data_IF_239457783346
#
_entry.id   IF_239457783346
#
_cell.length_a   1.000
_cell.length_b   1.000
_cell.length_c   1.000
_cell.angle_alpha   90.00
_cell.angle_beta   90.00
_cell.angle_gamma   90.00
#
_symmetry.space_group_name_H-M   'P 1'
#
loop_
_entity.id
_entity.type
_entity.pdbx_description
1 polymer ?
#
# COMPACT_ATOMS: atom_id res chain seq x y z
N UNK A 1 -35.60 -24.61 14.92
CA UNK A 1 -34.31 -24.92 13.89
C UNK A 1 -34.01 -23.58 13.16
N UNK A 2 -33.01 -22.80 13.21
CA UNK A 2 -32.45 -22.03 12.33
C UNK A 2 -31.14 -22.47 11.99
N UNK A 3 -30.56 -23.41 11.38
CA UNK A 3 -28.86 -23.30 11.20
C UNK A 3 -28.69 -22.75 9.33
N UNK A 4 -29.33 -21.34 9.07
CA UNK A 4 -29.41 -20.72 7.86
C UNK A 4 -27.89 -19.71 8.26
N UNK A 5 -26.96 -20.44 7.82
CA UNK A 5 -25.94 -19.75 7.35
C UNK A 5 -24.72 -18.69 8.36
N UNK A 6 -24.98 -19.14 9.52
CA UNK A 6 -24.05 -18.65 10.40
C UNK A 6 -23.49 -19.38 10.81
N UNK A 7 -21.80 -19.03 11.25
CA UNK A 7 -20.36 -19.43 11.51
C UNK A 7 -20.10 -19.23 13.20
N UNK A 8 -19.58 -20.18 13.87
CA UNK A 8 -18.63 -19.67 14.96
C UNK A 8 -17.33 -19.12 14.43
N UNK A 9 -16.37 -18.41 15.38
CA UNK A 9 -14.76 -18.05 14.69
C UNK A 9 -14.43 -19.24 14.72
N UNK A 10 -14.17 -20.38 15.40
CA UNK A 10 -13.49 -21.49 14.90
C UNK A 10 -13.84 -21.60 12.97
N UNK A 11 -15.46 -21.55 13.53
CA UNK A 11 -15.22 -22.17 11.71
C UNK A 11 -15.43 -21.00 10.76
N UNK A 12 -15.26 -20.19 10.73
CA UNK A 12 -14.72 -19.10 10.18
C UNK A 12 -13.22 -19.10 9.92
N UNK A 13 -12.89 -18.87 11.11
CA UNK A 13 -10.92 -18.87 10.34
C UNK A 13 -10.45 -20.35 10.43
N UNK A 14 -11.05 -21.47 10.06
CA UNK A 14 -10.75 -22.95 9.67
C UNK A 14 -11.34 -22.63 8.11
N UNK A 15 -12.43 -22.04 7.58
CA UNK A 15 -12.69 -22.10 6.47
C UNK A 15 -11.65 -20.99 5.63
N UNK A 16 -11.14 -20.04 6.18
CA UNK A 16 -10.17 -18.48 5.03
C UNK A 16 -8.50 -18.98 5.36
N UNK A 17 -8.56 -20.07 6.36
CA UNK A 17 -7.45 -20.56 6.80
C UNK A 17 -6.12 -20.67 5.18
N UNK A 18 -7.21 -21.52 4.65
CA UNK A 18 -6.21 -21.88 3.41
C UNK A 18 -5.78 -20.40 2.23
N UNK A 19 -6.72 -19.28 2.75
CA UNK A 19 -6.41 -18.41 1.40
C UNK A 19 -5.22 -17.39 2.57
N UNK A 20 -5.42 -17.59 3.61
CA UNK A 20 -4.79 -16.13 5.15
C UNK A 20 -4.29 -17.69 5.94
N UNK A 21 -3.09 -18.09 5.82
CA UNK A 21 -2.65 -18.54 6.93
C UNK A 21 -2.75 -18.22 7.98
N UNK A 22 -2.14 -17.06 7.89
CA UNK A 22 -1.65 -16.52 9.51
C UNK A 22 -3.18 -15.72 10.29
N UNK A 23 -4.52 -16.15 9.64
CA UNK A 23 -5.44 -16.08 10.43
C UNK A 23 -5.58 -16.61 11.30
N UNK A 24 -5.86 -15.92 12.64
CA UNK A 24 -6.13 -16.42 13.92
C UNK A 24 -7.54 -16.26 14.87
N UNK A 25 -7.93 -17.08 15.55
CA UNK A 25 -9.11 -16.67 16.30
C UNK A 25 -8.94 -15.08 16.73
N UNK A 26 -7.45 -14.51 17.55
CA UNK A 26 -7.25 -13.42 17.74
C UNK A 26 -7.35 -12.65 17.23
N UNK A 27 -6.83 -12.62 15.77
CA UNK A 27 -7.15 -11.42 14.64
C UNK A 27 -8.61 -11.42 14.40
N UNK A 28 -9.03 -11.92 14.60
CA UNK A 28 -10.92 -11.89 14.22
C UNK A 28 -11.04 -11.20 15.45
N UNK A 29 -10.60 -11.35 16.25
CA UNK A 29 -11.15 -10.81 17.85
C UNK A 29 -10.73 -9.26 17.97
N UNK A 30 -9.72 -8.88 17.45
CA UNK A 30 -8.83 -7.66 16.96
C UNK A 30 -9.95 -7.01 16.00
N UNK A 31 -9.68 -7.67 15.05
CA UNK A 31 -11.04 -7.05 13.69
C UNK A 31 -12.20 -6.52 14.82
N UNK A 32 -12.69 -6.94 15.17
CA UNK A 32 -14.26 -6.69 16.10
C UNK A 32 -14.08 -5.79 17.32
N UNK A 33 -13.07 -5.69 17.93
CA UNK A 33 -12.41 -4.53 18.73
C UNK A 33 -12.43 -2.93 18.25
N UNK A 34 -11.46 -2.93 16.78
CA UNK A 34 -11.59 -2.20 16.00
C UNK A 34 -13.08 -1.77 15.42
N UNK A 35 -14.09 -2.57 15.43
CA UNK A 35 -14.71 -2.08 14.65
C UNK A 35 -15.27 -2.35 13.55
N UNK A 36 -14.52 -3.30 12.75
CA UNK A 36 -14.80 -3.65 11.13
C UNK A 36 -15.35 -4.84 11.17
N UNK A 37 -15.53 -5.83 11.98
CA UNK A 37 -16.88 -6.58 12.67
C UNK A 37 -18.17 -6.54 13.07
N UNK A 38 -18.85 -6.87 13.14
CA UNK A 38 -20.02 -6.45 14.34
C UNK A 38 -20.92 -7.88 14.31
N UNK A 39 -20.26 -9.05 14.68
CA UNK A 39 -21.16 -10.28 14.57
C UNK A 39 -22.44 -10.77 15.41
N UNK A 40 -23.12 -11.52 15.28
CA UNK A 40 -24.59 -11.55 16.46
C UNK A 40 -24.18 -12.58 17.04
N UNK A 41 -24.81 -12.10 18.31
CA UNK A 41 -24.83 -13.06 19.49
C UNK A 41 -25.73 -13.80 20.11
N UNK A 42 -25.58 -15.31 20.10
CA UNK A 42 -26.81 -15.70 20.99
C UNK A 42 -26.91 -15.46 22.27
N UNK A 43 -28.26 -15.67 22.21
CA UNK A 43 -28.72 -15.65 23.93
C UNK A 43 -27.88 -15.98 25.09
N UNK A 44 -26.65 -16.80 24.60
CA UNK A 44 -25.77 -17.36 25.62
C UNK A 44 -24.67 -16.33 25.30
N UNK A 45 -24.14 -15.47 24.81
CA UNK A 45 -23.24 -14.38 24.50
C UNK A 45 -22.32 -15.25 23.39
N UNK A 46 -22.50 -16.32 22.74
CA UNK A 46 -21.66 -16.42 21.43
C UNK A 46 -21.83 -15.56 20.43
N UNK A 47 -20.38 -15.68 19.53
CA UNK A 47 -20.64 -14.96 18.33
C UNK A 47 -20.69 -15.59 17.54
N UNK A 48 -21.92 -15.13 16.39
CA UNK A 48 -22.07 -16.19 15.20
C UNK A 48 -22.00 -14.72 14.36
N UNK A 49 -21.38 -15.37 13.07
CA UNK A 49 -21.12 -14.42 11.83
C UNK A 49 -21.94 -15.21 10.71
N UNK A 50 -22.45 -14.34 10.01
CA UNK A 50 -23.14 -14.51 8.91
C UNK A 50 -22.23 -14.67 7.74
N UNK A 51 -23.13 -14.59 6.53
CA UNK A 51 -22.26 -14.71 4.98
C UNK A 51 -21.84 -13.45 5.04
N UNK A 52 -22.18 -12.41 5.27
CA UNK A 52 -22.09 -10.93 5.09
C UNK A 52 -20.96 -10.53 5.52
N UNK A 53 -20.61 -10.79 7.18
CA UNK A 53 -19.52 -10.48 8.34
C UNK A 53 -18.07 -11.15 7.49
N UNK A 54 -18.52 -12.72 6.69
CA UNK A 54 -17.50 -13.09 6.45
C UNK A 54 -16.63 -13.00 4.97
N UNK A 55 -17.97 -12.43 4.06
CA UNK A 55 -17.54 -11.27 2.85
C UNK A 55 -16.72 -10.05 3.19
N UNK A 56 -17.25 -9.56 4.43
CA UNK A 56 -16.41 -8.24 5.15
C UNK A 56 -14.98 -8.34 6.11
N UNK A 57 -15.16 -9.67 6.65
CA UNK A 57 -13.67 -10.01 6.66
C UNK A 57 -13.19 -10.35 5.72
N UNK A 58 -13.16 -11.34 4.47
CA UNK A 58 -12.37 -11.29 2.89
C UNK A 58 -11.96 -10.17 2.83
N UNK A 59 -12.62 -9.29 2.37
CA UNK A 59 -12.63 -8.08 2.09
C UNK A 59 -11.40 -7.37 2.71
N UNK A 60 -11.52 -7.33 4.34
CA UNK A 60 -10.55 -6.60 5.09
C UNK A 60 -9.36 -7.27 4.65
N UNK A 61 -8.99 -8.87 5.28
CA UNK A 61 -8.26 -9.48 4.82
C UNK A 61 -7.33 -9.22 3.62
N UNK A 62 -8.07 -9.48 2.25
CA UNK A 62 -7.79 -8.92 0.96
C UNK A 62 -6.92 -7.37 1.23
N UNK A 63 -7.84 -6.60 1.49
CA UNK A 63 -7.13 -4.90 1.59
C UNK A 63 -5.63 -4.93 2.46
N UNK A 64 -5.82 -5.39 3.73
CA UNK A 64 -4.52 -5.75 4.42
C UNK A 64 -3.54 -6.53 3.53
N UNK A 65 -3.93 -7.70 2.77
CA UNK A 65 -2.51 -8.89 2.63
C UNK A 65 -2.52 -7.95 1.18
N UNK A 66 -3.16 -7.35 0.17
CA UNK A 66 -2.58 -7.22 -0.85
C UNK A 66 -2.73 -6.01 -0.93
N UNK A 67 -3.11 -5.03 -0.24
CA UNK A 67 -3.03 -3.67 -0.56
C UNK A 67 -2.31 -2.78 0.58
N UNK A 68 -1.79 -3.78 1.89
CA UNK A 68 -1.14 -3.03 3.06
C UNK A 68 -2.20 -1.67 3.99
N UNK A 69 -3.69 -1.97 3.55
CA UNK A 69 -4.09 -1.10 3.98
C UNK A 69 -4.27 -0.76 5.46
N UNK A 70 -4.46 0.13 6.37
CA UNK A 70 -4.48 0.75 7.62
C UNK A 70 -5.56 0.44 7.94
N UNK A 71 -5.92 -0.21 8.95
CA UNK A 71 -7.29 -0.34 9.58
C UNK A 71 -8.51 0.53 9.45
N UNK A 72 -7.65 1.51 9.80
CA UNK A 72 -8.61 2.54 9.75
C UNK A 72 -9.22 2.96 8.68
N UNK A 73 -8.48 3.28 7.42
CA UNK A 73 -8.85 3.48 6.36
C UNK A 73 -9.49 2.34 5.58
N UNK A 74 -9.65 1.20 5.93
CA UNK A 74 -10.41 -0.10 5.48
C UNK A 74 -11.66 0.23 6.03
N UNK A 75 -11.93 0.90 7.47
CA UNK A 75 -12.83 1.33 8.15
C UNK A 75 -13.62 1.96 7.63
N UNK A 76 -13.03 3.82 7.16
CA UNK A 76 -13.38 4.72 6.60
C UNK A 76 -14.31 4.50 5.15
N UNK A 77 -13.32 3.33 4.39
CA UNK A 77 -14.27 2.60 3.00
C UNK A 77 -15.31 1.87 2.94
N UNK A 78 -15.55 0.86 3.95
CA UNK A 78 -16.19 0.01 4.21
C UNK A 78 -17.86 0.38 5.26
N UNK A 79 -17.66 1.96 5.43
CA UNK A 79 -18.24 2.72 6.24
C UNK A 79 -19.02 3.71 5.17
N UNK A 80 -18.34 3.86 3.92
CA UNK A 80 -19.08 4.87 3.01
C UNK A 80 -19.08 6.23 3.25
N UNK A 81 -17.55 6.24 4.25
CA UNK A 81 -17.17 7.66 4.50
C UNK A 81 -16.09 8.24 4.07
N UNK A 82 -15.79 7.71 2.76
CA UNK A 82 -14.70 7.97 1.82
C UNK A 82 -15.23 9.11 1.37
N UNK A 83 -15.67 10.38 1.41
CA UNK A 83 -16.25 11.38 -0.14
C UNK A 83 -14.74 12.01 0.14
N UNK A 84 -13.88 12.04 0.64
CA UNK A 84 -12.71 13.03 0.23
C UNK A 84 -12.04 13.24 -1.05
N UNK A 85 -11.67 13.81 -2.04
CA UNK A 85 -10.90 13.69 -2.61
C UNK A 85 -10.13 12.58 -3.53
N UNK A 86 -10.31 12.02 -4.45
CA UNK A 86 -9.44 10.96 -5.08
C UNK A 86 -7.91 11.04 -4.84
N UNK A 87 -7.40 12.50 -5.20
CA UNK A 87 -5.88 12.49 -4.61
C UNK A 87 -5.46 11.97 -3.20
N UNK A 88 -6.35 12.44 -2.17
CA UNK A 88 -6.13 12.16 -0.77
C UNK A 88 -6.43 10.57 -0.35
N UNK A 89 -6.75 9.66 -1.12
CA UNK A 89 -7.17 8.22 -1.35
C UNK A 89 -6.15 7.38 -1.87
N UNK A 90 -5.63 8.15 -2.45
CA UNK A 90 -3.83 7.55 -3.39
C UNK A 90 -3.12 8.09 -2.40
N UNK A 91 -3.26 8.98 -2.20
CA UNK A 91 -1.93 9.46 -1.52
C UNK A 91 -2.02 8.85 -0.18
N UNK A 92 -3.11 8.80 0.92
CA UNK A 92 -3.50 7.59 1.89
C UNK A 92 -3.06 6.56 1.76
N UNK A 93 -3.34 5.71 0.55
CA UNK A 93 -3.10 4.57 0.33
C UNK A 93 -1.35 4.19 -0.34
N UNK A 94 -0.69 5.09 -0.80
CA UNK A 94 0.79 5.14 -0.68
C UNK A 94 1.21 6.08 0.77
N UNK A 95 0.84 6.10 1.54
CA UNK A 95 1.63 6.70 2.56
C UNK A 95 1.40 5.68 3.91
N UNK A 96 2.74 5.51 4.33
CA UNK A 96 3.02 4.44 5.70
C UNK A 96 2.28 4.90 6.83
N UNK A 97 1.74 4.39 7.79
CA UNK A 97 0.36 4.84 8.99
C UNK A 97 1.24 5.35 9.90
N UNK A 98 2.60 4.72 10.13
CA UNK A 98 3.63 5.07 11.39
C UNK A 98 4.12 5.97 11.34
N UNK A 99 3.67 7.03 10.32
CA UNK A 99 4.47 8.32 10.47
C UNK A 99 3.90 9.29 11.18
N UNK A 100 4.24 10.19 12.09
CA UNK A 100 3.88 11.90 12.90
C UNK A 100 3.37 12.70 11.65
N UNK A 101 2.55 12.59 11.03
CA UNK A 101 1.75 13.47 10.24
C UNK A 101 1.95 15.34 10.11
N UNK A 102 2.92 15.74 11.23
CA UNK A 102 3.34 17.14 11.18
C UNK A 102 4.76 17.45 10.96
N UNK A 103 5.46 15.69 10.64
CA UNK A 103 7.01 15.77 10.09
C UNK A 103 6.88 15.30 8.93
N UNK A 104 5.80 14.49 8.17
CA UNK A 104 5.93 14.10 7.00
C UNK A 104 5.14 15.43 6.22
N UNK A 105 4.56 16.42 6.67
CA UNK A 105 3.59 17.73 5.84
C UNK A 105 4.71 18.06 5.46
N UNK A 106 6.18 18.40 6.16
CA UNK A 106 6.87 19.62 6.74
C UNK A 106 8.30 19.49 5.62
N UNK A 107 9.18 20.59 5.06
CA UNK A 107 10.20 20.44 4.51
C UNK A 107 11.33 20.03 5.70
N UNK A 108 12.10 19.95 5.61
CA UNK A 108 13.22 19.62 6.50
C UNK A 108 14.78 19.73 5.91
N UNK A 109 15.50 20.83 6.42
CA UNK A 109 16.84 20.41 6.39
C UNK A 109 17.23 19.57 6.02
N UNK A 110 18.63 19.29 4.99
CA UNK A 110 19.06 18.34 4.94
C UNK A 110 20.49 17.74 5.88
N UNK A 111 20.27 19.10 6.80
CA UNK A 111 21.33 18.67 7.97
C UNK A 111 20.66 18.01 9.33
N UNK A 112 19.76 17.76 9.20
CA UNK A 112 18.56 16.96 10.07
C UNK A 112 18.62 15.92 9.78
N UNK A 113 19.17 15.19 8.83
CA UNK A 113 18.84 13.75 8.39
C UNK A 113 18.98 12.81 9.68
N UNK A 114 20.93 12.95 10.13
CA UNK A 114 21.21 12.36 10.86
C UNK A 114 20.45 11.88 12.13
N UNK A 115 19.32 13.42 12.85
CA UNK A 115 18.77 13.54 13.90
C UNK A 115 17.24 12.12 13.24
N UNK A 116 16.71 12.87 12.11
CA UNK A 116 15.51 12.79 11.97
C UNK A 116 15.47 10.98 11.55
N UNK A 117 16.18 10.45 10.44
CA UNK A 117 16.25 9.54 10.56
C UNK A 117 17.67 8.32 10.31
N UNK A 118 18.64 9.02 11.07
CA UNK A 118 19.82 7.89 11.69
C UNK A 118 20.46 7.92 10.05
N UNK A 119 20.20 8.37 9.12
CA UNK A 119 21.07 8.77 8.29
C UNK A 119 21.72 10.02 7.75
N UNK A 120 23.52 9.57 6.63
CA UNK A 120 24.52 10.94 6.94
C UNK A 120 23.79 11.62 5.73
N UNK A 121 24.26 13.03 5.86
CA UNK A 121 23.95 13.88 4.57
C UNK A 121 24.20 13.35 3.22
N UNK A 122 25.44 13.43 3.49
CA UNK A 122 26.33 12.50 1.77
C UNK A 122 24.92 11.36 1.21
N UNK A 123 25.01 10.37 2.28
CA UNK A 123 23.75 9.20 1.56
C UNK A 123 22.36 10.11 1.03
N UNK A 124 21.98 11.16 1.88
CA UNK A 124 20.57 11.69 1.21
C UNK A 124 20.88 12.57 -0.30
N UNK A 125 22.34 13.32 -0.18
CA UNK A 125 23.04 13.43 -1.73
C UNK A 125 22.51 12.50 -2.21
N UNK A 126 23.81 11.19 -2.47
CA UNK A 126 23.47 10.29 -3.30
C UNK A 126 22.20 9.60 -3.84
N UNK A 127 21.27 9.75 -2.80
CA UNK A 127 19.78 9.38 -3.58
C UNK A 127 19.06 10.14 -4.14
N UNK A 128 19.45 11.66 -4.29
CA UNK A 128 19.13 12.37 -4.67
C UNK A 128 19.98 12.42 -6.02
N UNK A 129 20.63 12.69 -6.51
CA UNK A 129 21.77 12.45 -7.37
C UNK A 129 21.36 10.93 -8.65
N UNK A 130 21.18 10.16 -7.56
CA UNK A 130 20.31 8.72 -8.30
C UNK A 130 18.98 9.10 -8.57
N UNK A 131 18.56 10.12 -8.44
CA UNK A 131 16.84 10.72 -8.99
C UNK A 131 15.90 9.61 -7.86
N UNK A 132 16.23 8.95 -6.88
CA UNK A 132 15.36 8.70 -5.60
C UNK A 132 14.17 9.64 -4.97
N UNK A 133 15.04 10.92 -5.09
CA UNK A 133 14.41 11.79 -3.97
C UNK A 133 14.86 12.87 -5.00
N UNK A 134 13.96 14.08 -4.63
CA UNK A 134 13.77 15.52 -5.46
C UNK A 134 14.17 16.24 -4.08
N UNK A 135 15.48 17.07 -4.13
CA UNK A 135 15.95 17.93 -2.85
C UNK A 135 15.50 19.32 -3.85
N UNK A 136 14.64 20.09 -2.54
CA UNK A 136 13.90 21.16 -2.67
C UNK A 136 15.10 22.59 -2.47
N UNK A 137 15.18 23.26 -2.94
CA UNK A 137 15.99 24.87 -2.23
C UNK A 137 15.75 26.19 -1.65
N UNK A 138 15.88 25.65 -0.43
CA UNK A 138 15.13 27.41 0.42
C UNK A 138 15.42 28.49 -0.62
N UNK A 139 14.87 29.59 0.14
CA UNK A 139 15.62 31.08 -0.44
C UNK A 139 16.67 31.94 -0.13
N UNK A 140 17.28 30.85 0.95
CA UNK A 140 18.78 31.18 1.13
C UNK A 140 19.69 29.93 0.76
N UNK A 141 19.51 28.98 0.09
CA UNK A 141 20.22 28.25 -0.67
C UNK A 141 20.49 27.05 0.22
N UNK A 142 19.74 26.65 0.82
CA UNK A 142 19.89 25.01 2.19
C UNK A 142 19.31 24.25 1.43
N UNK A 143 19.94 22.98 1.12
CA UNK A 143 19.15 22.02 0.76
C UNK A 143 17.70 21.48 1.49
N UNK A 144 16.71 21.26 1.20
CA UNK A 144 15.32 20.60 2.24
C UNK A 144 14.96 19.16 1.37
N UNK A 145 14.31 18.46 2.55
CA UNK A 145 14.10 17.16 2.09
C UNK A 145 12.52 17.17 2.36
N UNK A 146 11.59 16.84 1.90
CA UNK A 146 10.29 16.32 1.53
C UNK A 146 10.21 15.38 2.57
N UNK A 147 9.48 15.76 3.73
CA UNK A 147 8.90 14.82 5.26
C UNK A 147 8.46 13.22 4.35
N UNK A 148 7.71 13.84 3.04
CA UNK A 148 6.63 12.43 2.29
C UNK A 148 8.13 11.21 1.63
N UNK A 149 9.20 11.91 1.78
CA UNK A 149 10.42 11.16 1.45
C UNK A 149 11.07 10.27 2.46
N UNK A 150 10.58 10.65 3.31
CA UNK A 150 11.40 9.80 4.77
C UNK A 150 11.12 8.41 4.63
N UNK A 151 9.89 7.88 4.27
CA UNK A 151 9.63 6.12 4.29
C UNK A 151 10.97 5.49 3.48
N UNK A 152 10.92 6.38 1.84
CA UNK A 152 11.66 5.75 0.92
C UNK A 152 13.17 6.22 1.76
N UNK A 153 13.88 7.02 1.84
CA UNK A 153 14.66 7.01 2.62
C UNK A 153 14.98 5.97 3.17
N UNK A 154 14.55 5.65 4.52
CA UNK A 154 14.59 4.78 5.24
C UNK A 154 14.72 3.11 4.49
N UNK A 155 14.23 2.62 3.41
CA UNK A 155 13.89 1.79 2.94
C UNK A 155 14.91 1.36 2.14
N UNK A 156 15.75 2.90 1.75
CA UNK A 156 16.94 2.91 0.82
C UNK A 156 18.72 2.38 2.01
N UNK A 157 18.51 3.07 2.93
CA UNK A 157 19.43 2.96 4.04
C UNK A 157 19.12 1.20 4.85
N UNK A 158 18.00 0.57 4.70
CA UNK A 158 17.84 -0.92 5.00
C UNK A 158 18.44 -1.51 3.97
N UNK A 159 18.43 -0.84 2.44
CA UNK A 159 18.89 -1.86 1.82
C UNK A 159 20.40 -1.80 1.62
N UNK A 160 21.11 -0.74 1.84
CA UNK A 160 22.34 -0.04 1.84
C UNK A 160 23.11 -0.97 2.63
N UNK A 161 22.63 -1.91 4.15
CA UNK A 161 23.26 -3.14 4.75
C UNK A 161 23.30 -4.74 3.67
N UNK A 162 22.57 -4.84 2.85
CA UNK A 162 22.85 -5.63 1.64
C UNK A 162 23.63 -5.23 1.18
N UNK A 163 24.45 -4.14 0.65
CA UNK A 163 25.21 -3.94 -0.55
C UNK A 163 24.69 -3.02 -1.50
N UNK A 164 23.50 -2.76 -1.35
CA UNK A 164 22.96 -1.96 -2.34
C UNK A 164 22.79 -0.56 -2.25
N UNK A 165 23.81 -0.04 -2.83
CA UNK A 165 24.03 1.49 -2.62
C UNK A 165 23.22 1.93 -4.03
N UNK A 166 22.86 3.63 -3.16
CA UNK A 166 22.02 4.18 -4.02
C UNK A 166 22.58 4.55 -5.16
N UNK A 167 23.54 4.59 -5.82
CA UNK A 167 23.84 4.25 -7.79
C UNK A 167 22.99 3.02 -7.86
N UNK A 168 22.99 2.02 -7.46
CA UNK A 168 22.48 0.65 -7.70
C UNK A 168 21.09 0.91 -7.85
N UNK A 169 20.48 2.03 -7.77
CA UNK A 169 18.49 1.96 -7.45
C UNK A 169 18.36 3.15 -8.60
N UNK A 170 19.13 3.43 -8.80
CA UNK A 170 18.93 3.99 -10.04
C UNK A 170 18.05 3.74 -11.31
N UNK A 171 18.23 2.05 -11.55
CA UNK A 171 17.25 1.41 -12.26
C UNK A 171 16.20 1.03 -11.87
N UNK A 172 15.73 1.47 -10.37
CA UNK A 172 14.43 1.39 -9.90
C UNK A 172 13.48 2.60 -10.24
N UNK A 173 13.97 4.14 -10.34
CA UNK A 173 13.82 5.35 -11.33
C UNK A 173 13.68 4.71 -12.44
N UNK A 174 14.10 4.29 -13.63
CA UNK A 174 14.26 4.03 -15.06
C UNK A 174 13.00 3.48 -14.69
N UNK A 175 12.97 2.23 -13.98
CA UNK A 175 12.00 0.97 -14.74
C UNK A 175 10.37 1.90 -13.69
N UNK A 176 10.37 2.64 -13.11
CA UNK A 176 9.38 3.36 -12.65
C UNK A 176 8.51 4.03 -13.54
N UNK A 177 9.37 5.30 -14.30
CA UNK A 177 9.08 6.02 -15.59
C UNK A 177 8.67 5.13 -16.65
N UNK A 178 9.19 4.09 -17.03
CA UNK A 178 8.78 3.19 -17.97
C UNK A 178 7.27 3.02 -18.00
N UNK A 179 7.22 2.28 -16.69
CA UNK A 179 5.99 1.39 -15.92
C UNK A 179 4.79 2.68 -15.92
N UNK A 180 5.21 4.61 -15.53
CA UNK A 180 3.96 5.11 -15.59
C UNK A 180 3.64 5.56 -16.76
N UNK A 181 4.42 5.61 -17.30
CA UNK A 181 4.34 5.46 -19.28
C UNK A 181 3.32 4.54 -19.89
N UNK A 182 3.27 3.39 -19.04
CA UNK A 182 2.52 2.38 -19.58
C UNK A 182 0.59 2.24 -18.99
N UNK A 183 1.22 3.07 -17.55
CA UNK A 183 0.07 3.47 -16.93
C UNK A 183 -0.92 4.09 -17.50
N UNK A 184 -0.11 5.45 -18.12
CA UNK A 184 -0.76 6.74 -18.58
C UNK A 184 -1.21 6.17 -19.95
N UNK A 185 -0.83 5.65 -20.98
CA UNK A 185 -1.76 4.86 -21.91
C UNK A 185 -2.76 3.78 -21.79
N UNK A 186 -2.53 3.05 -20.94
CA UNK A 186 -4.00 2.17 -20.33
C UNK A 186 -5.32 2.96 -20.29
N UNK A 187 -4.44 4.05 -19.08
CA UNK A 187 -6.23 4.96 -18.40
C UNK A 187 -6.14 5.52 -19.69
N UNK A 188 -5.44 6.40 -20.42
CA UNK A 188 -6.19 6.86 -21.58
C UNK A 188 -7.11 6.20 -22.29
N UNK A 189 -6.96 5.08 -22.99
CA UNK A 189 -7.82 3.97 -23.46
C UNK A 189 -9.27 3.90 -22.46
N UNK A 190 -8.70 3.45 -21.63
CA UNK A 190 -9.74 3.08 -20.43
C UNK A 190 -10.68 4.69 -20.19
N UNK A 191 -10.35 6.11 -20.14
CA UNK A 191 -11.24 6.93 -20.17
C UNK A 191 -11.61 6.88 -21.50
N UNK A 192 -10.93 6.68 -22.50
CA UNK A 192 -12.18 7.00 -23.95
C UNK A 192 -13.16 5.83 -24.32
N UNK A 193 -13.26 4.70 -23.76
CA UNK A 193 -13.84 3.96 -23.73
C UNK A 193 -15.46 4.01 -23.04
N UNK A 194 -15.88 5.20 -22.16
CA UNK A 194 -16.30 5.66 -21.55
C UNK A 194 -17.33 6.71 -21.91
N UNK A 195 -17.04 6.93 -23.40
CA UNK A 195 -18.12 7.60 -24.33
C UNK A 195 -17.75 8.52 -25.17
N UNK A 196 -16.65 8.56 -25.68
CA UNK A 196 -16.36 9.39 -26.26
C UNK A 196 -16.25 10.76 -26.55
N UNK A 197 -17.01 11.44 -25.12
CA UNK A 197 -16.92 12.55 -24.48
C UNK A 197 -15.86 12.98 -23.57
N UNK A 198 -15.34 14.00 -23.33
CA UNK A 198 -14.24 14.65 -22.23
C UNK A 198 -15.36 14.21 -21.02
N UNK A 199 -14.44 13.47 -20.26
CA UNK A 199 -15.62 12.55 -19.15
C UNK A 199 -15.95 13.43 -18.17
N UNK A 200 -16.99 14.30 -17.96
CA UNK A 200 -17.09 14.91 -16.29
C UNK A 200 -16.45 14.15 -15.63
N UNK A 201 -15.76 15.11 -14.64
CA UNK A 201 -15.15 14.23 -13.58
C UNK A 201 -16.23 14.43 -12.37
N UNK A 202 -17.42 13.65 -12.98
CA UNK A 202 -17.74 13.12 -11.78
C UNK A 202 -17.38 12.01 -10.56
N UNK A 203 -17.76 12.15 -9.16
CA UNK A 203 -16.69 11.34 -8.16
C UNK A 203 -17.61 10.34 -8.38
N UNK A 204 -18.08 9.35 -9.29
CA UNK A 204 -18.12 8.33 -9.88
C UNK A 204 -16.91 7.67 -10.61
N UNK A 205 -16.83 8.68 -11.64
CA UNK A 205 -15.87 8.38 -13.04
C UNK A 205 -14.15 8.57 -12.74
N UNK A 206 -14.00 9.80 -11.15
CA UNK A 206 -12.55 9.38 -10.23
C UNK A 206 -12.63 8.44 -9.58
N UNK A 207 -13.78 7.29 -8.68
CA UNK A 207 -13.70 6.27 -8.22
C UNK A 207 -13.23 5.27 -8.89
N UNK A 208 -13.55 4.84 -10.31
CA UNK A 208 -13.41 3.70 -10.98
C UNK A 208 -11.97 4.17 -11.52
N UNK A 209 -11.45 5.12 -11.86
CA UNK A 209 -10.67 5.32 -12.40
C UNK A 209 -9.11 5.01 -11.11
N UNK A 210 -9.22 5.54 -10.15
CA UNK A 210 -8.82 4.98 -8.90
C UNK A 210 -8.27 3.95 -8.70
N UNK A 211 -9.38 2.94 -8.55
CA UNK A 211 -9.83 1.53 -8.48
C UNK A 211 -9.06 0.65 -9.47
N UNK A 212 -8.97 1.36 -10.95
CA UNK A 212 -8.48 0.88 -11.88
C UNK A 212 -6.66 1.36 -11.81
N UNK A 213 -6.20 2.34 -11.02
CA UNK A 213 -4.84 2.33 -11.44
C UNK A 213 -4.08 1.42 -10.37
N UNK A 214 -5.11 1.44 -8.97
CA UNK A 214 -4.82 0.22 -7.88
C UNK A 214 -4.28 -0.90 -8.60
N UNK A 215 -5.75 -1.42 -9.12
CA UNK A 215 -5.53 -2.45 -9.56
C UNK A 215 -4.78 -3.04 -10.87
N UNK A 216 -3.94 -2.53 -11.39
CA UNK A 216 -2.64 -1.78 -12.10
C UNK A 216 -1.48 -2.12 -11.51
N UNK A 217 -1.47 -1.51 -10.26
CA UNK A 217 -0.50 -1.45 -9.34
C UNK A 217 0.14 -2.68 -8.87
N UNK A 218 -0.94 -2.87 -8.41
CA UNK A 218 -0.59 -4.48 -8.07
C UNK A 218 -0.48 -5.42 -8.89
N UNK A 219 -1.37 -5.77 -9.58
CA UNK A 219 -1.07 -6.74 -10.78
C UNK A 219 0.46 -6.41 -11.12
N UNK A 220 0.81 -5.49 -11.88
CA UNK A 220 2.20 -5.05 -12.04
C UNK A 220 2.99 -5.82 -10.97
N UNK A 221 3.24 -4.80 -9.59
CA UNK A 221 4.15 -5.74 -9.11
C UNK A 221 4.00 -6.89 -8.74
N UNK A 222 2.53 -8.08 -8.87
CA UNK A 222 3.33 -9.45 -8.88
C UNK A 222 3.55 -9.91 -9.85
N UNK A 223 3.61 -9.38 -10.99
CA UNK A 223 4.29 -9.69 -12.31
C UNK A 223 5.84 -9.30 -12.11
N UNK A 224 6.41 -8.33 -11.38
CA UNK A 224 7.40 -7.79 -11.57
C UNK A 224 8.00 -8.91 -10.24
N UNK A 225 7.34 -9.03 -9.08
CA UNK A 225 7.86 -10.26 -8.24
C UNK A 225 8.42 -11.55 -8.33
N UNK A 226 7.09 -12.09 -9.55
CA UNK A 226 7.59 -13.40 -9.94
C UNK A 226 8.69 -13.32 -10.84
N UNK A 227 8.75 -12.37 -12.07
CA UNK A 227 10.03 -12.72 -12.86
C UNK A 227 11.06 -12.17 -12.16
N UNK A 228 11.43 -11.48 -11.20
CA UNK A 228 12.46 -11.48 -10.09
C UNK A 228 12.78 -12.80 -9.57
N UNK A 229 12.22 -13.42 -8.53
CA UNK A 229 12.03 -14.53 -8.06
C UNK A 229 12.53 -16.04 -9.26
N UNK A 230 12.29 -15.27 -10.63
CA UNK A 230 12.54 -16.36 -11.48
C UNK A 230 13.81 -16.44 -11.79
N UNK A 231 14.38 -15.21 -11.95
CA UNK A 231 15.69 -15.14 -12.56
C UNK A 231 16.64 -15.13 -11.56
N UNK A 232 16.23 -14.91 -9.86
CA UNK A 232 16.75 -15.26 -9.03
C UNK A 232 17.43 -16.57 -9.03
N UNK A 233 16.30 -17.55 -8.96
CA UNK A 233 16.23 -19.44 -9.09
C UNK A 233 17.05 -19.48 -9.77
N UNK A 234 16.72 -19.10 -11.16
CA UNK A 234 17.57 -19.39 -12.39
C UNK A 234 19.24 -18.87 -12.31
N UNK A 235 19.70 -17.77 -11.22
CA UNK A 235 21.00 -17.79 -11.54
C UNK A 235 21.97 -18.68 -10.16
N UNK A 236 20.83 -19.14 -9.27
CA UNK A 236 21.12 -19.39 -7.80
C UNK A 236 21.09 -21.31 -8.39
N UNK A 237 20.43 -21.66 -9.22
CA UNK A 237 20.33 -22.88 -9.09
C UNK A 237 21.87 -23.43 -10.37
N UNK A 238 21.98 -22.57 -10.69
CA UNK A 238 23.71 -22.76 -11.51
C UNK A 238 25.22 -22.57 -10.47
N UNK A 239 24.93 -22.49 -9.62
CA UNK A 239 26.06 -22.58 -7.93
C UNK A 239 25.99 -24.06 -7.52
N UNK A 240 24.97 -24.75 -7.62
CA UNK A 240 25.19 -25.76 -7.39
C UNK A 240 25.69 -27.19 -8.19
N UNK A 241 25.83 -26.67 -9.37
CA UNK A 241 26.83 -27.59 -10.23
C UNK A 241 28.11 -27.05 -9.98
#
# INVERSE_FOLDING_TARGET
>A
MPDAGYLTIGKVVKRLQSQYPDLSISKVRYLEDEGLLTPSRTPSGYRLYSQSDIRRLETILYLQKSRFMPLQVIKDQLEGKGGESLSSAIVASLSDPEQDDEVTSRLHPIDRMPELLSVSVTFVRQLSEAGIIVLKTSPQGRYLVDGHDFPLIRTCSELQHFGIAPKNLRQYVTSANRESALFEQALVVFARKAGGVEMEQTAETRGQFANALQQMLILTSRVHDTLLKRQIKKAFSNMDE
#
